data_IF_879546072607
#
_entry.id   IF_879546072607
#
_cell.length_a   1.000
_cell.length_b   1.000
_cell.length_c   1.000
_cell.angle_alpha   90.00
_cell.angle_beta   90.00
_cell.angle_gamma   90.00
#
_symmetry.space_group_name_H-M   'P 1'
#
loop_
_entity.id
_entity.type
_entity.pdbx_description
1 polymer ?
#
# COMPACT_ATOMS: atom_id res chain seq x y z
N UNK A 1 6.49 9.19 11.47
CA UNK A 1 6.56 8.00 10.93
C UNK A 1 6.83 7.62 9.53
N UNK A 2 6.82 6.15 9.37
CA UNK A 2 7.32 5.43 8.40
C UNK A 2 6.43 5.41 6.90
N UNK A 3 5.03 5.27 7.55
CA UNK A 3 4.09 5.37 5.99
C UNK A 3 3.83 6.75 5.65
N UNK A 4 4.05 6.81 4.75
CA UNK A 4 2.71 8.25 3.59
C UNK A 4 1.33 8.22 3.09
N UNK A 5 1.15 9.09 3.46
CA UNK A 5 -0.22 9.77 2.81
C UNK A 5 -0.27 9.68 1.19
N UNK A 6 -0.67 8.79 0.56
CA UNK A 6 -0.70 9.15 -0.79
C UNK A 6 -1.81 9.56 -1.74
N UNK A 7 -1.67 10.63 -2.24
CA UNK A 7 -2.73 11.15 -2.62
C UNK A 7 -2.06 11.85 -4.53
N UNK A 8 -3.29 12.18 -5.34
CA UNK A 8 -3.60 12.49 -6.41
C UNK A 8 -2.15 13.20 -6.77
N UNK A 9 -2.25 14.14 -6.28
CA UNK A 9 -0.72 15.18 -6.15
C UNK A 9 0.53 14.80 -6.22
N UNK A 10 0.81 13.34 -5.40
CA UNK A 10 2.36 12.70 -4.82
C UNK A 10 2.42 11.66 -5.16
N UNK A 11 1.29 11.09 -5.84
CA UNK A 11 0.97 9.60 -6.61
C UNK A 11 2.37 9.04 -7.50
N UNK A 12 2.38 10.35 -8.74
CA UNK A 12 3.34 10.21 -9.51
C UNK A 12 5.12 10.28 -9.11
N UNK A 13 5.44 10.86 -7.94
CA UNK A 13 6.63 11.34 -7.26
C UNK A 13 7.02 10.26 -6.19
N UNK A 14 6.00 9.76 -5.15
CA UNK A 14 5.91 9.26 -4.81
C UNK A 14 6.06 7.28 -5.03
N UNK A 15 5.32 7.60 -6.09
CA UNK A 15 5.39 5.96 -6.07
C UNK A 15 5.68 5.09 -7.59
N UNK A 16 5.31 6.24 -8.94
CA UNK A 16 5.71 5.88 -9.71
C UNK A 16 7.10 6.06 -10.71
N UNK A 17 7.49 6.79 -9.81
CA UNK A 17 9.28 7.36 -9.52
C UNK A 17 9.97 6.93 -8.61
N UNK A 18 9.75 6.07 -7.88
CA UNK A 18 9.73 5.45 -6.94
C UNK A 18 11.29 4.80 -7.29
N UNK A 19 12.62 5.20 -6.87
CA UNK A 19 14.26 3.96 -6.89
C UNK A 19 13.76 2.69 -5.93
N UNK A 20 12.70 2.56 -5.03
CA UNK A 20 12.51 1.44 -4.09
C UNK A 20 10.99 0.71 -4.74
N UNK A 21 11.17 -0.27 -3.91
CA UNK A 21 9.43 -1.13 -3.66
C UNK A 21 8.61 -0.10 -3.36
N UNK A 22 7.32 -0.01 -3.53
CA UNK A 22 6.29 0.50 -3.00
C UNK A 22 4.91 -0.58 -2.57
N UNK A 23 4.68 -0.36 -0.82
CA UNK A 23 3.37 -1.45 -1.13
C UNK A 23 2.71 -0.23 -0.71
N UNK A 24 1.42 -0.30 -1.53
CA UNK A 24 0.26 0.51 -1.22
C UNK A 24 -0.73 -0.19 -0.42
N UNK A 25 -1.66 0.92 0.71
CA UNK A 25 -2.72 0.12 1.25
C UNK A 25 -3.80 1.03 0.74
N UNK A 26 -4.70 0.14 0.33
CA UNK A 26 -5.80 1.28 -0.01
C UNK A 26 -7.09 0.94 1.27
N UNK A 27 -7.69 1.89 1.97
CA UNK A 27 -8.16 1.98 2.99
C UNK A 27 -9.47 2.71 3.28
N UNK A 28 -10.41 2.45 3.92
CA UNK A 28 -11.25 3.67 4.51
C UNK A 28 -11.16 3.76 6.09
N UNK A 29 -11.85 4.73 6.54
CA UNK A 29 -12.18 4.95 7.84
C UNK A 29 -12.71 3.66 8.54
N UNK A 30 -14.25 3.84 7.52
CA UNK A 30 -14.92 2.53 8.36
C UNK A 30 -15.01 1.49 8.66
N UNK A 31 -13.86 0.61 8.09
CA UNK A 31 -13.06 -0.34 7.19
C UNK A 31 -12.62 -1.25 8.79
N UNK A 32 -13.59 -2.33 8.97
CA UNK A 32 -13.21 -2.79 9.82
C UNK A 32 -11.76 -4.13 9.74
N UNK A 33 -12.04 -4.78 8.81
CA UNK A 33 -10.50 -5.23 8.52
C UNK A 33 -9.44 -4.73 7.85
N UNK A 34 -9.78 -3.28 7.60
CA UNK A 34 -8.67 -2.29 7.17
C UNK A 34 -7.93 -1.93 8.63
N UNK A 35 -8.52 -1.73 9.30
CA UNK A 35 -8.13 -1.66 10.98
C UNK A 35 -7.43 -2.78 11.41
N UNK A 36 -7.61 -4.37 11.15
CA UNK A 36 -7.39 -5.09 11.42
C UNK A 36 -5.61 -5.49 10.48
N UNK A 37 -5.61 -4.78 9.72
CA UNK A 37 -4.28 -4.61 8.96
C UNK A 37 -3.69 -4.39 8.84
N UNK A 38 -3.84 -2.65 9.44
CA UNK A 38 -2.74 -1.78 9.92
C UNK A 38 -1.74 -1.88 10.75
N UNK A 39 -1.99 -2.43 11.63
CA UNK A 39 -0.61 -2.61 12.24
C UNK A 39 0.26 -3.44 11.90
N UNK A 40 0.17 -4.34 10.90
CA UNK A 40 1.04 -5.34 10.29
C UNK A 40 1.79 -3.86 9.37
N UNK A 41 0.84 -3.55 8.62
CA UNK A 41 1.62 -2.80 7.64
C UNK A 41 2.35 -1.77 8.26
N UNK A 42 2.12 -0.94 9.19
CA UNK A 42 3.03 -0.60 10.22
C UNK A 42 4.34 -0.54 9.86
N UNK A 43 4.36 -1.95 11.09
CA UNK A 43 5.48 -2.83 11.54
C UNK A 43 6.69 -3.07 10.25
N UNK A 44 5.38 -3.38 9.12
CA UNK A 44 6.59 -3.59 7.94
C UNK A 44 6.89 -2.07 7.48
N UNK A 45 6.47 -1.05 7.83
CA UNK A 45 7.31 0.16 7.07
C UNK A 45 8.04 0.60 8.05
N UNK A 46 7.99 0.42 9.16
CA UNK A 46 9.18 0.90 10.57
C UNK A 46 10.19 -0.30 9.95
N UNK A 47 10.31 -1.33 9.81
CA UNK A 47 11.08 -2.47 9.66
C UNK A 47 11.96 -2.33 8.39
N UNK A 48 11.45 -1.67 7.72
CA UNK A 48 12.19 -1.66 6.05
C UNK A 48 12.68 0.30 5.64
N UNK A 49 12.91 0.71 6.47
CA UNK A 49 13.10 1.93 6.19
C UNK A 49 14.37 2.19 5.41
N UNK A 50 14.18 2.71 3.92
CA UNK A 50 15.44 2.72 3.35
C UNK A 50 15.29 1.66 2.56
N UNK A 51 14.82 0.86 2.56
CA UNK A 51 14.73 -0.17 1.94
C UNK A 51 12.89 -0.51 0.68
N UNK A 52 12.06 -0.64 1.57
CA UNK A 52 10.99 -0.53 1.21
C UNK A 52 9.73 1.07 1.50
N UNK A 53 9.12 1.63 0.89
CA UNK A 53 8.35 2.99 0.71
C UNK A 53 7.02 2.08 1.08
N UNK A 54 6.47 2.81 1.90
CA UNK A 54 4.95 2.53 2.48
C UNK A 54 3.57 3.66 2.13
N UNK A 55 2.87 3.27 1.50
CA UNK A 55 2.33 4.43 1.61
C UNK A 55 0.34 4.22 1.41
N UNK A 56 -0.17 4.81 2.15
CA UNK A 56 -1.74 4.88 2.36
C UNK A 56 -2.78 5.54 1.79
N UNK A 57 -3.65 4.67 1.13
CA UNK A 57 -4.59 5.94 0.33
C UNK A 57 -6.12 5.25 0.72
N UNK A 58 -6.39 6.45 1.12
CA UNK A 58 -8.26 6.54 1.99
C UNK A 58 -8.59 6.75 0.84
N UNK A 59 -9.44 5.39 -0.03
CA UNK A 59 -10.25 5.58 -1.17
C UNK A 59 -11.28 6.50 -0.89
N UNK A 60 -12.06 7.03 0.57
CA UNK A 60 -12.97 7.99 0.06
C UNK A 60 -12.68 9.62 0.02
N UNK A 61 -11.52 10.06 0.04
CA UNK A 61 -10.41 11.01 0.14
C UNK A 61 -10.05 10.54 -1.37
N UNK A 62 -9.72 9.71 -1.75
CA UNK A 62 -9.07 9.36 -3.28
C UNK A 62 -9.51 8.66 -4.65
N UNK A 63 -10.57 8.88 -4.12
CA UNK A 63 -11.86 8.03 -5.62
C UNK A 63 -10.83 8.24 -7.11
N UNK A 64 -10.12 9.27 -7.46
CA UNK A 64 -9.87 8.96 -8.75
C UNK A 64 -8.80 7.81 -8.43
N UNK A 65 -8.00 7.95 -7.63
CA UNK A 65 -6.94 6.97 -7.42
C UNK A 65 -7.39 5.43 -7.21
N UNK A 66 -8.31 5.47 -6.30
CA UNK A 66 -9.18 4.35 -5.82
C UNK A 66 -9.79 3.23 -7.43
N UNK A 67 -10.79 5.16 -8.15
CA UNK A 67 -11.15 3.92 -9.47
C UNK A 67 -9.77 3.61 -10.37
N UNK A 68 -8.61 3.80 -10.47
CA UNK A 68 -7.26 4.02 -11.65
C UNK A 68 -7.47 2.54 -10.85
N UNK A 69 -7.20 1.85 -9.91
CA UNK A 69 -6.52 0.90 -9.77
C UNK A 69 -8.09 -0.24 -9.47
N UNK A 70 -9.24 -0.17 -9.69
CA UNK A 70 -10.57 -0.56 -9.59
C UNK A 70 -10.55 -1.38 -8.14
N UNK A 71 -10.05 -0.20 -7.58
CA UNK A 71 -10.67 -0.85 -6.18
C UNK A 71 -11.80 -1.18 -5.79
N UNK A 72 -12.80 -2.87 -5.65
CA UNK A 72 -13.58 -2.76 -5.56
C UNK A 72 -14.19 -3.08 -4.16
N UNK A 73 -13.20 -3.67 -3.42
CA UNK A 73 -13.22 -4.09 -1.94
C UNK A 73 -11.46 -3.91 -1.54
N UNK A 74 -12.01 -3.45 -0.10
CA UNK A 74 -10.72 -2.94 0.79
C UNK A 74 -10.36 -3.63 2.04
N UNK A 75 -9.60 -3.68 2.34
CA UNK A 75 -8.62 -3.45 2.41
C UNK A 75 -7.81 -3.68 0.92
N UNK A 76 -6.98 -3.36 0.48
CA UNK A 76 -6.27 -3.94 -0.87
C UNK A 76 -5.07 -3.34 -1.17
N UNK A 77 -3.80 -4.33 -1.15
CA UNK A 77 -2.25 -4.45 -1.10
C UNK A 77 -2.05 -4.35 -2.69
N UNK A 78 -1.14 -3.36 -3.00
CA UNK A 78 -0.56 -3.54 -4.61
C UNK A 78 0.83 -3.23 -4.04
N UNK A 79 1.80 -3.99 -4.61
CA UNK A 79 2.96 -3.35 -4.58
C UNK A 79 3.72 -3.03 -5.84
N UNK A 80 4.62 -2.01 -6.06
CA UNK A 80 4.92 -1.70 -7.36
C UNK A 80 6.71 -1.48 -7.20
N UNK A 81 6.79 -1.62 -8.26
CA UNK A 81 8.21 -1.77 -8.51
C UNK A 81 8.79 -1.39 -9.65
N UNK A 82 9.80 -0.07 -9.86
CA UNK A 82 10.33 0.03 -11.14
C UNK A 82 8.93 0.97 -11.69
N UNK A 83 8.63 1.52 -11.16
CA UNK A 83 7.00 2.34 -11.57
C UNK A 83 5.52 1.17 -12.14
N UNK A 84 5.58 0.03 -11.73
CA UNK A 84 4.76 -1.04 -12.24
C UNK A 84 4.37 -1.53 -10.84
N UNK A 85 2.96 -2.24 -10.91
CA UNK A 85 2.01 -3.20 -10.13
C UNK A 85 2.80 -4.07 -10.39
N UNK A 86 3.15 -4.70 -9.22
CA UNK A 86 3.94 -6.35 -9.96
C UNK A 86 2.83 -7.49 -8.68
N UNK A 87 2.53 -6.95 -7.67
CA UNK A 87 1.86 -8.22 -6.77
C UNK A 87 0.44 -7.31 -6.38
N UNK A 88 -0.86 -8.16 -6.10
CA UNK A 88 -1.61 -7.67 -5.39
C UNK A 88 -2.63 -8.60 -4.58
N UNK A 89 -3.52 -8.06 -3.45
CA UNK A 89 -3.74 -8.63 -2.48
C UNK A 89 -4.82 -8.17 -2.43
N UNK A 90 -6.20 -9.23 -1.41
CA UNK A 90 -7.52 -8.38 -1.46
C UNK A 90 -7.96 -8.78 -0.02
N UNK A 91 -8.45 -8.06 0.79
CA UNK A 91 -8.65 -8.24 2.18
C UNK A 91 -7.97 -8.26 3.13
N UNK A 92 -8.07 -8.72 4.26
CA UNK A 92 -7.27 -8.87 5.77
C UNK A 92 -6.08 -10.28 5.46
N UNK A 93 -4.69 -10.11 5.63
CA UNK A 93 -3.81 -10.46 5.59
C UNK A 93 -2.58 -10.36 6.86
N UNK A 94 -2.19 -11.34 7.69
CA UNK A 94 -1.35 -11.42 8.60
C UNK A 94 -0.27 -10.87 8.44
N UNK A 95 0.82 -10.25 9.21
CA UNK A 95 1.95 -9.64 8.78
C UNK A 95 2.90 -9.93 7.64
N UNK A 96 3.32 -11.43 8.49
CA UNK A 96 3.70 -12.38 7.84
C UNK A 96 3.62 -12.89 6.52
N UNK A 97 2.61 -12.95 5.62
CA UNK A 97 2.03 -13.15 5.15
C UNK A 97 2.03 -11.18 3.94
N UNK A 98 2.27 -10.71 4.14
CA UNK A 98 2.40 -9.37 3.47
C UNK A 98 3.87 -9.14 3.18
N UNK A 99 5.10 -9.26 4.23
CA UNK A 99 6.10 -9.22 3.92
C UNK A 99 6.82 -10.63 2.83
N UNK A 100 5.81 -11.25 3.54
CA UNK A 100 6.64 -12.58 1.97
C UNK A 100 6.00 -12.01 0.79
N UNK A 101 4.79 -11.56 0.74
CA UNK A 101 4.56 -10.75 -0.69
C UNK A 101 5.94 -9.73 -1.21
N UNK A 102 5.96 -9.03 -0.31
CA UNK A 102 6.71 -7.73 -0.81
C UNK A 102 8.46 -8.64 -1.08
N UNK A 103 8.53 -9.35 -0.07
CA UNK A 103 10.29 -10.26 -0.38
C UNK A 103 10.25 -10.77 -2.09
N UNK A 104 8.90 -11.36 -2.28
CA UNK A 104 8.90 -12.11 -3.53
C UNK A 104 8.70 -10.84 -4.88
N UNK A 105 9.21 -9.68 -4.85
CA UNK A 105 9.12 -8.69 -5.76
C UNK A 105 10.26 -7.96 -5.93
N UNK A 106 11.23 -8.06 -4.64
CA UNK A 106 12.36 -7.18 -3.87
C UNK A 106 13.30 -7.87 -5.07
#
# INVERSE_FOLDING_TARGET
MAELNIASLNFENEVLNSDKPVLLDFYADWCGPCKMLAPGVHEIAEENIGALKVGKINVDEQMELAMRFQVSSIPMLVVFKDGKAVAKSVGYRPKEEIAAMVEGVK
#
